data_IF_775838004926
#
_entry.id   IF_775838004926
#
_cell.length_a   1.000
_cell.length_b   1.000
_cell.length_c   1.000
_cell.angle_alpha   90.00
_cell.angle_beta   90.00
_cell.angle_gamma   90.00
#
_symmetry.space_group_name_H-M   'P 1'
#
loop_
_entity.id
_entity.type
_entity.pdbx_description
1 polymer ?
#
# COMPACT_ATOMS: atom_id res chain seq x y z
N UNK A 1 -0.73 -19.06 -48.54
CA UNK A 1 -0.88 -20.18 -48.29
C UNK A 1 0.05 -21.02 -48.13
N UNK A 2 0.15 -21.98 -46.80
CA UNK A 2 1.39 -22.74 -46.44
C UNK A 2 2.43 -22.71 -46.21
N UNK A 3 3.09 -23.15 -45.09
CA UNK A 3 2.84 -23.88 -43.89
C UNK A 3 3.52 -23.65 -42.92
N UNK A 4 4.01 -23.46 -41.91
CA UNK A 4 4.42 -23.58 -40.94
C UNK A 4 5.05 -25.08 -40.45
N UNK A 5 5.87 -25.32 -40.47
CA UNK A 5 6.80 -26.52 -39.74
C UNK A 5 7.74 -26.52 -38.93
N UNK A 6 7.19 -26.85 -37.73
CA UNK A 6 7.98 -26.94 -36.56
C UNK A 6 9.59 -27.71 -36.76
N UNK A 7 10.67 -27.14 -35.85
CA UNK A 7 12.14 -28.10 -35.74
C UNK A 7 11.74 -29.44 -35.05
N UNK A 8 12.49 -30.34 -35.73
CA UNK A 8 12.46 -32.15 -34.87
C UNK A 8 12.94 -31.67 -33.33
N UNK A 9 12.20 -32.46 -32.70
CA UNK A 9 12.98 -32.60 -31.10
C UNK A 9 13.75 -33.93 -31.31
N UNK A 10 14.52 -33.83 -30.47
CA UNK A 10 15.50 -35.09 -29.97
C UNK A 10 15.41 -36.63 -30.17
N UNK A 11 15.61 -37.75 -31.17
CA UNK A 11 15.30 -39.06 -30.72
C UNK A 11 16.53 -39.32 -29.52
N UNK A 12 15.59 -39.27 -28.67
CA UNK A 12 15.84 -40.11 -26.95
C UNK A 12 16.05 -41.63 -27.05
N UNK A 13 17.14 -42.32 -27.10
CA UNK A 13 17.32 -43.96 -27.55
C UNK A 13 16.86 -44.21 -26.21
N UNK A 14 15.56 -44.07 -25.27
CA UNK A 14 15.43 -44.46 -24.25
C UNK A 14 16.06 -46.27 -24.22
N UNK A 15 16.94 -46.60 -23.43
CA UNK A 15 17.17 -48.21 -23.18
C UNK A 15 16.09 -48.39 -22.49
N UNK A 16 15.65 -49.99 -22.66
CA UNK A 16 14.46 -50.22 -21.82
C UNK A 16 14.91 -50.65 -20.73
N UNK A 17 14.42 -49.73 -19.48
CA UNK A 17 14.65 -49.89 -17.97
C UNK A 17 14.16 -51.07 -18.03
N UNK A 18 14.44 -52.18 -17.36
CA UNK A 18 14.08 -53.28 -16.68
C UNK A 18 12.69 -53.10 -16.14
N UNK A 19 11.75 -53.80 -16.69
CA UNK A 19 10.40 -53.82 -16.30
C UNK A 19 10.68 -54.51 -14.77
N UNK A 20 11.42 -55.25 -14.70
CA UNK A 20 11.50 -55.68 -13.22
C UNK A 20 11.74 -54.87 -12.01
N UNK A 21 12.46 -53.74 -12.44
CA UNK A 21 13.26 -52.68 -11.53
C UNK A 21 11.86 -51.51 -11.58
N UNK A 22 10.84 -51.16 -12.65
CA UNK A 22 9.83 -50.18 -11.97
C UNK A 22 8.78 -50.36 -11.44
N UNK A 23 8.45 -51.67 -10.90
CA UNK A 23 7.59 -52.29 -10.07
C UNK A 23 7.88 -51.28 -8.28
N UNK A 24 9.59 -51.59 -8.27
CA UNK A 24 9.71 -51.10 -7.06
C UNK A 24 9.84 -49.68 -6.77
N UNK A 25 9.85 -48.95 -7.82
CA UNK A 25 9.55 -47.01 -8.07
C UNK A 25 7.98 -46.54 -7.90
N UNK A 26 7.16 -47.96 -8.12
CA UNK A 26 5.55 -47.26 -7.45
C UNK A 26 5.27 -47.40 -5.73
N UNK A 27 4.79 -46.46 -5.87
CA UNK A 27 4.16 -45.79 -4.22
C UNK A 27 3.78 -46.83 -3.71
N UNK A 28 2.48 -47.22 -4.47
CA UNK A 28 1.21 -48.30 -4.19
C UNK A 28 2.13 -49.62 -3.78
N UNK A 29 3.38 -49.90 -4.16
CA UNK A 29 4.01 -51.22 -4.26
C UNK A 29 4.02 -51.79 -2.57
N UNK A 30 3.73 -53.02 -2.40
CA UNK A 30 3.38 -53.67 -1.02
C UNK A 30 4.77 -54.91 -1.19
N UNK A 31 5.61 -54.88 -0.14
CA UNK A 31 6.52 -56.56 -0.31
C UNK A 31 5.93 -57.57 -0.41
N UNK A 32 4.75 -57.25 0.68
CA UNK A 32 4.19 -58.63 1.54
C UNK A 32 3.67 -59.45 0.32
N UNK A 33 2.44 -58.37 -0.47
CA UNK A 33 1.57 -58.76 -1.29
C UNK A 33 2.41 -59.60 -2.95
N UNK A 34 3.39 -58.73 -3.03
CA UNK A 34 4.91 -59.52 -3.69
C UNK A 34 5.12 -60.90 -3.64
N UNK A 35 5.40 -60.79 -2.37
CA UNK A 35 6.01 -62.00 -2.39
C UNK A 35 5.17 -63.21 -2.22
N UNK A 36 3.36 -62.96 -2.12
CA UNK A 36 2.89 -63.85 -1.46
C UNK A 36 2.09 -64.22 -2.84
N UNK A 37 2.23 -62.85 -4.01
CA UNK A 37 2.07 -63.27 -4.98
C UNK A 37 2.94 -64.18 -5.44
N UNK A 38 4.08 -64.05 -5.46
CA UNK A 38 5.12 -64.87 -6.23
C UNK A 38 5.13 -66.26 -5.70
N UNK A 39 5.01 -66.74 -4.22
CA UNK A 39 4.51 -67.80 -3.57
C UNK A 39 3.48 -68.32 -4.04
N UNK A 40 2.28 -68.17 -4.61
CA UNK A 40 1.37 -68.28 -5.20
C UNK A 40 1.13 -68.59 -6.62
N UNK A 41 2.04 -68.06 -7.72
CA UNK A 41 2.79 -68.46 -8.67
C UNK A 41 3.11 -69.33 -8.72
N UNK A 42 4.44 -69.51 -7.71
CA UNK A 42 5.22 -71.62 -7.72
C UNK A 42 4.29 -72.07 -7.27
N UNK A 43 3.58 -72.34 -6.06
CA UNK A 43 2.55 -72.98 -5.30
C UNK A 43 1.60 -73.99 -6.10
N UNK A 44 0.74 -72.74 -7.05
CA UNK A 44 -0.18 -73.46 -7.57
C UNK A 44 -1.62 -73.93 -7.19
N UNK A 45 -2.78 -74.42 -7.35
CA UNK A 45 -4.48 -74.44 -6.36
C UNK A 45 -4.15 -75.39 -5.81
N UNK A 46 -2.93 -76.44 -5.89
CA UNK A 46 -3.21 -78.08 -5.89
C UNK A 46 -2.45 -79.26 -5.59
N UNK A 47 -1.32 -78.41 -5.43
CA UNK A 47 -0.06 -79.92 -5.01
C UNK A 47 0.77 -79.07 -3.63
N UNK A 48 -0.19 -78.89 -2.00
CA UNK A 48 0.92 -78.04 -1.30
C UNK A 48 2.11 -79.33 -1.36
N UNK A 49 3.15 -78.36 -0.89
CA UNK A 49 4.38 -79.28 -0.84
C UNK A 49 5.10 -80.54 -1.26
N UNK A 50 5.14 -80.77 -2.44
CA UNK A 50 5.90 -81.76 -3.34
C UNK A 50 7.30 -81.31 -3.49
N UNK A 51 8.43 -82.36 -2.84
CA UNK A 51 9.78 -82.16 -2.84
C UNK A 51 10.49 -81.06 -4.49
N UNK A 52 9.81 -81.56 -5.05
CA UNK A 52 10.27 -80.66 -6.65
C UNK A 52 9.82 -79.51 -6.79
N UNK A 53 8.82 -79.16 -6.21
CA UNK A 53 7.72 -77.72 -5.69
C UNK A 53 8.84 -77.19 -4.63
N UNK A 54 9.42 -77.70 -3.19
CA UNK A 54 9.90 -76.92 -2.40
C UNK A 54 11.44 -76.68 -3.85
N UNK A 55 12.39 -77.63 -3.83
CA UNK A 55 13.38 -77.22 -4.95
C UNK A 55 13.35 -76.06 -6.19
N UNK A 56 12.17 -75.92 -6.33
CA UNK A 56 11.99 -74.97 -7.63
C UNK A 56 11.91 -73.75 -7.37
N UNK A 57 10.79 -73.90 -5.69
CA UNK A 57 11.21 -72.67 -5.00
C UNK A 57 11.83 -72.10 -4.44
N UNK A 58 12.76 -72.82 -3.56
CA UNK A 58 14.19 -72.31 -3.34
C UNK A 58 15.16 -71.84 -4.29
N UNK A 59 15.07 -72.83 -5.84
CA UNK A 59 15.95 -71.93 -7.05
C UNK A 59 15.70 -70.88 -7.41
N UNK A 60 14.04 -70.25 -7.06
CA UNK A 60 13.74 -68.91 -8.15
C UNK A 60 13.60 -67.87 -7.13
N UNK A 61 13.99 -68.82 -5.52
CA UNK A 61 13.89 -67.74 -4.49
C UNK A 61 15.80 -66.50 -4.41
N UNK A 62 16.31 -67.86 -4.98
CA UNK A 62 17.79 -67.89 -4.45
C UNK A 62 17.71 -66.57 -6.08
N UNK A 63 16.89 -67.12 -7.18
CA UNK A 63 17.67 -66.33 -8.44
C UNK A 63 16.72 -64.71 -8.44
N UNK A 64 15.74 -64.42 -7.42
CA UNK A 64 14.68 -63.45 -7.49
C UNK A 64 15.94 -62.84 -5.94
N UNK A 65 16.81 -63.37 -5.49
CA UNK A 65 17.21 -62.60 -4.16
C UNK A 65 18.71 -62.35 -5.00
N UNK A 66 19.28 -62.83 -5.96
CA UNK A 66 20.35 -62.62 -6.99
C UNK A 66 20.07 -60.99 -7.59
N UNK A 67 18.88 -60.94 -8.05
CA UNK A 67 18.06 -60.04 -8.87
C UNK A 67 18.40 -58.89 -8.26
N UNK A 68 17.43 -59.02 -7.11
CA UNK A 68 16.94 -57.62 -6.05
C UNK A 68 18.43 -57.27 -5.55
N UNK A 69 19.92 -58.43 -5.47
CA UNK A 69 20.98 -58.06 -4.74
C UNK A 69 21.61 -56.86 -5.71
N UNK A 70 21.40 -57.71 -7.16
CA UNK A 70 22.37 -56.92 -8.07
C UNK A 70 21.14 -55.02 -8.52
N UNK A 71 20.46 -55.20 -8.07
CA UNK A 71 19.45 -54.02 -8.63
C UNK A 71 19.59 -53.10 -7.20
N UNK A 72 19.80 -53.53 -6.16
CA UNK A 72 20.25 -53.09 -4.81
C UNK A 72 21.20 -52.17 -5.17
N UNK A 73 22.67 -53.05 -5.59
CA UNK A 73 23.54 -52.23 -5.89
C UNK A 73 23.83 -51.33 -6.76
N UNK A 74 22.99 -51.56 -7.96
CA UNK A 74 22.75 -50.32 -9.10
C UNK A 74 22.28 -49.25 -8.11
N UNK A 75 21.10 -49.42 -7.85
CA UNK A 75 20.48 -48.12 -6.94
C UNK A 75 21.14 -47.32 -6.32
N UNK A 76 21.89 -48.02 -5.31
CA UNK A 76 22.78 -47.84 -4.30
C UNK A 76 24.12 -46.84 -4.92
N UNK A 77 24.33 -47.31 -6.33
CA UNK A 77 25.91 -46.86 -7.02
C UNK A 77 25.24 -45.21 -7.64
N UNK A 78 23.75 -45.63 -8.20
CA UNK A 78 22.94 -44.33 -8.88
C UNK A 78 22.72 -43.36 -7.38
N UNK A 79 22.24 -43.24 -6.47
CA UNK A 79 21.62 -42.83 -5.31
C UNK A 79 23.38 -41.74 -5.38
N UNK A 80 24.54 -42.57 -4.66
CA UNK A 80 25.43 -42.42 -4.40
C UNK A 80 26.20 -40.94 -5.56
N UNK A 81 26.38 -41.41 -6.48
CA UNK A 81 26.40 -40.62 -7.72
C UNK A 81 25.66 -39.24 -7.97
N UNK A 82 23.93 -39.43 -7.67
CA UNK A 82 23.55 -38.15 -7.40
C UNK A 82 23.75 -37.36 -5.86
N UNK A 83 23.89 -38.38 -5.56
CA UNK A 83 24.67 -37.78 -4.17
C UNK A 83 25.61 -36.19 -4.22
N UNK A 84 26.98 -37.27 -4.72
CA UNK A 84 28.05 -36.66 -5.21
C UNK A 84 27.87 -35.32 -6.39
N UNK A 85 26.91 -35.36 -7.15
CA UNK A 85 26.24 -34.22 -8.03
C UNK A 85 25.34 -33.56 -7.22
N UNK A 86 24.89 -33.63 -6.47
CA UNK A 86 24.16 -32.69 -5.35
C UNK A 86 25.40 -31.91 -4.58
N UNK A 87 26.26 -32.26 -3.95
CA UNK A 87 26.88 -32.27 -3.15
C UNK A 87 28.08 -31.39 -4.40
N UNK A 88 28.58 -31.62 -5.81
CA UNK A 88 29.34 -30.72 -6.21
C UNK A 88 28.24 -29.94 -6.80
N UNK A 89 27.37 -29.56 -7.39
CA UNK A 89 26.89 -28.49 -7.55
C UNK A 89 26.38 -27.79 -6.27
N UNK A 90 26.10 -28.14 -5.62
CA UNK A 90 25.92 -27.48 -3.73
C UNK A 90 27.53 -26.67 -3.58
N UNK A 91 28.63 -27.28 -3.68
CA UNK A 91 30.07 -27.04 -3.65
C UNK A 91 30.55 -25.85 -4.60
N UNK A 92 29.60 -25.39 -6.20
CA UNK A 92 29.90 -24.90 -6.64
C UNK A 92 28.90 -23.62 -6.75
N UNK A 93 28.11 -23.67 -6.26
CA UNK A 93 27.12 -22.44 -5.93
C UNK A 93 27.52 -21.67 -4.33
N UNK A 94 28.61 -22.18 -3.99
CA UNK A 94 29.56 -21.34 -3.05
C UNK A 94 30.15 -20.25 -3.43
N UNK A 95 31.02 -19.05 -3.18
CA UNK A 95 31.47 -18.10 -3.35
C UNK A 95 32.81 -18.77 -3.70
N UNK A 96 33.53 -19.50 -5.18
CA UNK A 96 34.68 -19.61 -5.09
C UNK A 96 35.73 -18.18 -5.43
N UNK A 97 36.15 -17.88 -4.36
CA UNK A 97 37.20 -17.00 -3.78
C UNK A 97 38.44 -17.86 -4.33
N UNK A 98 39.15 -17.67 -5.82
CA UNK A 98 40.56 -18.45 -5.57
C UNK A 98 40.29 -20.03 -5.65
N UNK A 99 40.18 -20.28 -7.27
CA UNK A 99 41.31 -21.26 -8.58
C UNK A 99 40.91 -20.71 -9.55
N UNK A 100 42.29 -20.74 -10.29
CA UNK A 100 42.44 -20.58 -11.53
C UNK A 100 42.69 -22.17 -12.43
N UNK A 101 41.40 -22.26 -12.29
CA UNK A 101 41.14 -23.77 -13.72
C UNK A 101 39.70 -23.44 -14.17
N UNK A 102 40.51 -23.96 -15.50
CA UNK A 102 39.17 -23.44 -16.58
C UNK A 102 38.00 -23.39 -16.67
N UNK A 103 37.68 -22.68 -17.51
CA UNK A 103 36.33 -21.83 -17.43
C UNK A 103 35.27 -22.68 -17.83
N UNK A 104 34.59 -23.27 -17.04
CA UNK A 104 33.48 -23.64 -17.30
C UNK A 104 32.38 -22.71 -18.02
N UNK A 105 32.07 -23.00 -19.35
CA UNK A 105 31.60 -21.48 -19.95
C UNK A 105 29.92 -21.12 -19.83
N UNK A 106 29.47 -22.27 -19.36
CA UNK A 106 28.13 -22.37 -19.18
C UNK A 106 27.53 -21.67 -17.60
N UNK A 107 28.84 -22.28 -16.57
CA UNK A 107 28.59 -21.65 -14.97
C UNK A 107 29.44 -20.14 -14.96
N UNK A 108 29.76 -19.68 -15.67
CA UNK A 108 30.20 -18.12 -15.85
C UNK A 108 28.70 -17.04 -16.24
N UNK A 109 28.03 -18.04 -17.38
CA UNK A 109 26.82 -16.96 -17.49
C UNK A 109 25.77 -17.66 -16.90
N UNK A 110 25.73 -18.62 -15.89
CA UNK A 110 24.59 -18.86 -14.64
C UNK A 110 25.20 -17.74 -13.76
N UNK A 111 26.63 -18.03 -13.75
CA UNK A 111 27.03 -16.75 -12.86
C UNK A 111 26.72 -15.37 -12.80
N UNK A 112 27.17 -15.34 -14.38
CA UNK A 112 26.51 -13.76 -14.92
C UNK A 112 25.24 -13.01 -14.37
N UNK A 113 24.10 -14.31 -14.94
CA UNK A 113 22.67 -14.06 -14.47
C UNK A 113 22.62 -13.85 -13.04
N UNK A 114 23.24 -14.57 -12.02
CA UNK A 114 22.89 -14.51 -10.52
C UNK A 114 23.56 -13.10 -9.95
N UNK A 115 24.47 -12.84 -10.47
CA UNK A 115 25.54 -11.57 -10.28
C UNK A 115 24.42 -9.73 -10.86
N UNK A 116 23.95 -10.62 -12.32
CA UNK A 116 22.99 -9.71 -12.73
C UNK A 116 21.43 -9.51 -12.13
N UNK A 117 21.20 -10.60 -11.60
CA UNK A 117 19.67 -10.73 -10.66
C UNK A 117 20.20 -10.04 -9.60
N UNK A 118 21.23 -10.17 -8.61
CA UNK A 118 21.85 -9.59 -7.16
C UNK A 118 22.17 -8.21 -7.63
N UNK A 119 22.62 -7.74 -8.85
CA UNK A 119 23.13 -5.86 -8.82
C UNK A 119 21.41 -5.49 -9.55
N UNK A 120 20.53 -6.14 -10.04
CA UNK A 120 19.03 -5.80 -10.48
C UNK A 120 18.24 -5.59 -9.15
N UNK A 121 18.66 -6.83 -8.33
CA UNK A 121 18.07 -6.47 -6.51
C UNK A 121 18.50 -5.49 -6.40
N UNK A 122 19.82 -5.18 -5.76
CA UNK A 122 20.27 -4.39 -5.01
C UNK A 122 20.07 -2.61 -5.73
N UNK A 123 20.23 -2.65 -6.86
CA UNK A 123 19.07 -1.85 -8.13
C UNK A 123 18.13 -1.25 -7.62
N UNK A 124 17.25 -2.16 -7.46
CA UNK A 124 16.12 -1.96 -7.05
C UNK A 124 15.48 -1.52 -5.68
N UNK A 125 16.45 -2.16 -4.95
CA UNK A 125 16.22 -2.06 -3.11
C UNK A 125 16.55 0.08 -3.12
N UNK A 126 17.56 -0.12 -3.88
CA UNK A 126 18.31 1.67 -3.82
C UNK A 126 17.32 2.17 -4.60
N UNK A 127 16.77 2.19 -5.75
CA UNK A 127 15.32 2.67 -6.37
C UNK A 127 14.60 2.97 -5.31
N UNK A 128 13.68 2.04 -4.95
CA UNK A 128 12.74 1.74 -3.84
C UNK A 128 13.35 2.87 -2.50
N UNK A 129 14.40 2.63 -1.76
CA UNK A 129 14.89 3.87 -1.11
C UNK A 129 14.80 5.35 -1.51
N UNK A 130 15.34 5.06 -2.80
CA UNK A 130 15.28 6.43 -3.21
C UNK A 130 13.74 7.03 -3.76
N UNK A 131 12.92 5.94 -4.32
CA UNK A 131 11.65 6.63 -4.24
C UNK A 131 10.88 6.49 -2.90
N UNK A 132 11.27 6.35 -1.75
CA UNK A 132 10.70 6.10 -0.54
C UNK A 132 10.83 8.02 -0.12
N UNK A 133 12.25 8.24 -0.51
CA UNK A 133 12.64 9.50 0.17
C UNK A 133 11.97 10.40 -0.34
N UNK A 134 11.83 10.17 -1.84
CA UNK A 134 11.01 11.31 -2.66
C UNK A 134 9.65 10.92 -2.32
N UNK A 135 9.35 10.09 -1.77
CA UNK A 135 7.84 10.49 -1.31
C UNK A 135 7.24 10.85 -0.21
N UNK A 136 8.22 10.75 0.77
CA UNK A 136 8.58 11.50 1.99
C UNK A 136 8.93 12.79 1.68
N UNK A 137 9.59 13.37 0.47
CA UNK A 137 10.34 14.74 0.54
C UNK A 137 8.87 15.49 0.05
N UNK A 138 7.93 14.73 -0.97
CA UNK A 138 6.53 14.74 -1.52
C UNK A 138 5.55 15.01 -0.32
N UNK A 139 5.25 14.64 0.38
CA UNK A 139 4.54 15.02 1.34
C UNK A 139 4.77 15.96 2.52
N UNK A 140 6.04 16.20 2.54
CA UNK A 140 6.27 17.44 3.62
C UNK A 140 5.98 18.68 2.17
N UNK A 141 6.08 18.83 1.16
CA UNK A 141 5.87 19.77 0.51
C UNK A 141 4.74 20.17 -0.02
N UNK A 142 3.33 19.05 -0.21
CA UNK A 142 2.03 18.90 -0.05
C UNK A 142 1.49 19.29 1.40
N UNK A 143 2.13 19.45 2.37
CA UNK A 143 1.68 20.26 3.45
C UNK A 143 1.40 21.79 3.35
N UNK A 144 2.54 22.18 2.94
CA UNK A 144 2.59 23.71 2.85
C UNK A 144 1.54 24.20 1.30
N UNK A 145 1.66 23.25 0.62
CA UNK A 145 0.56 23.53 -0.77
C UNK A 145 -0.98 23.69 -0.10
N UNK A 146 -1.39 22.16 0.64
CA UNK A 146 -2.48 22.21 1.00
C UNK A 146 -2.79 22.90 2.05
N UNK A 147 -2.06 23.54 2.96
CA UNK A 147 -2.03 25.01 4.06
C UNK A 147 -2.32 26.09 3.52
N UNK A 148 -1.73 26.37 2.42
CA UNK A 148 -2.17 27.52 1.18
C UNK A 148 -3.42 27.37 1.00
N UNK A 149 -3.51 26.41 0.04
CA UNK A 149 -5.15 26.17 -0.14
C UNK A 149 -6.19 26.22 0.61
N UNK A 150 -6.27 26.02 2.23
CA UNK A 150 -6.98 26.13 3.07
C UNK A 150 -7.06 27.15 3.53
N UNK A 151 -5.74 28.14 3.96
CA UNK A 151 -6.06 29.41 4.23
C UNK A 151 -6.66 30.38 3.36
N UNK A 152 -6.33 30.06 1.68
CA UNK A 152 -6.77 30.49 0.72
C UNK A 152 -8.38 30.30 0.50
N UNK A 153 -8.85 29.35 1.07
CA UNK A 153 -10.52 29.30 1.41
C UNK A 153 -10.79 29.95 2.17
N UNK A 154 -10.04 29.78 3.34
CA UNK A 154 -10.57 30.92 4.92
C UNK A 154 -11.35 32.38 4.03
N UNK A 155 -9.42 32.47 3.48
CA UNK A 155 -9.75 34.47 2.64
C UNK A 155 -11.16 34.90 2.20
N UNK A 156 -11.12 33.85 1.34
CA UNK A 156 -12.38 33.69 0.32
C UNK A 156 -13.87 33.69 0.99
N UNK A 157 -13.83 32.47 1.84
CA UNK A 157 -15.07 32.87 2.81
C UNK A 157 -15.31 33.88 3.75
N UNK A 158 -14.09 34.69 4.48
CA UNK A 158 -14.79 35.72 4.65
C UNK A 158 -14.68 36.49 4.05
N UNK A 159 -14.15 36.98 2.90
CA UNK A 159 -14.10 38.40 1.94
C UNK A 159 -15.69 38.00 1.19
N UNK A 160 -16.13 36.65 1.06
CA UNK A 160 -17.88 36.34 0.81
C UNK A 160 -18.53 36.92 2.04
N UNK A 161 -18.22 36.46 3.20
CA UNK A 161 -18.97 37.15 4.43
C UNK A 161 -19.14 38.43 4.59
N UNK A 162 -18.00 39.25 4.54
CA UNK A 162 -18.38 40.73 4.17
C UNK A 162 -19.31 41.70 2.63
N UNK A 163 -18.48 41.07 2.49
CA UNK A 163 -19.51 41.18 1.02
C UNK A 163 -21.11 41.06 0.83
N UNK A 164 -21.13 39.87 1.64
CA UNK A 164 -22.66 39.72 1.88
C UNK A 164 -23.02 40.73 2.69
N UNK A 165 -22.53 41.09 4.05
CA UNK A 165 -22.90 42.19 4.94
C UNK A 165 -22.80 43.58 4.00
N UNK A 166 -22.04 43.99 3.26
CA UNK A 166 -22.07 44.86 2.50
C UNK A 166 -23.24 45.11 1.10
N UNK A 167 -23.30 43.74 0.72
CA UNK A 167 -24.56 43.82 -0.10
C UNK A 167 -25.48 43.89 1.02
N UNK A 168 -26.12 43.54 2.02
CA UNK A 168 -27.24 43.53 3.03
C UNK A 168 -27.22 44.91 3.48
N UNK A 169 -26.30 45.83 3.67
CA UNK A 169 -26.23 46.64 4.21
C UNK A 169 -26.60 47.98 2.63
N UNK A 170 -26.14 47.61 1.56
CA UNK A 170 -26.64 48.12 0.55
C UNK A 170 -28.25 48.12 0.20
N UNK A 171 -28.75 46.74 0.34
CA UNK A 171 -30.05 46.66 0.02
C UNK A 171 -30.96 47.24 1.12
N UNK A 172 -30.70 47.40 2.22
CA UNK A 172 -31.21 48.12 3.74
C UNK A 172 -31.02 49.76 3.35
N UNK A 173 -30.12 50.25 2.93
CA UNK A 173 -29.94 51.65 2.74
C UNK A 173 -30.30 52.45 1.68
N UNK A 174 -31.17 51.49 0.78
CA UNK A 174 -31.94 51.90 -0.56
C UNK A 174 -31.44 52.81 -0.93
N UNK A 175 -30.52 53.78 -1.25
CA UNK A 175 -29.98 54.67 -1.98
C UNK A 175 -28.49 54.52 -2.23
N UNK A 176 -27.86 55.24 -3.65
CA UNK A 176 -26.92 54.98 -4.24
C UNK A 176 -25.23 55.70 -3.29
N UNK A 177 -24.59 54.84 -3.74
CA UNK A 177 -23.66 54.74 -2.66
C UNK A 177 -22.49 56.02 -2.70
N UNK A 178 -22.64 56.35 -3.96
CA UNK A 178 -22.24 57.96 -4.34
C UNK A 178 -22.41 59.38 -3.89
N UNK A 179 -24.31 59.34 -3.16
CA UNK A 179 -24.75 60.26 -2.35
C UNK A 179 -24.84 60.69 -0.86
N UNK A 180 -23.72 59.33 -0.34
CA UNK A 180 -23.72 59.86 1.13
C UNK A 180 -22.55 60.42 1.61
N UNK A 181 -23.17 61.36 2.35
CA UNK A 181 -22.40 62.53 3.07
C UNK A 181 -21.91 62.58 4.05
N UNK A 182 -21.27 62.97 4.95
CA UNK A 182 -20.69 62.96 6.40
C UNK A 182 -21.74 63.15 7.30
N UNK A 183 -22.49 63.88 6.54
CA UNK A 183 -23.56 65.36 7.50
C UNK A 183 -24.97 63.88 7.29
N UNK A 184 -24.84 63.06 6.65
CA UNK A 184 -25.95 62.24 6.36
C UNK A 184 -25.69 61.00 7.31
N UNK A 185 -24.60 60.40 7.17
CA UNK A 185 -24.15 59.38 8.01
C UNK A 185 -23.93 60.06 9.67
N UNK A 186 -23.88 61.45 9.90
CA UNK A 186 -23.75 62.19 11.19
C UNK A 186 -25.55 61.78 11.90
N UNK A 187 -26.18 62.40 10.96
CA UNK A 187 -27.28 62.68 10.48
C UNK A 187 -28.23 61.21 11.50
N UNK A 188 -27.76 60.14 10.69
CA UNK A 188 -27.85 58.61 11.02
C UNK A 188 -27.66 58.17 12.20
N UNK A 189 -26.30 58.60 12.62
CA UNK A 189 -25.84 58.29 14.17
C UNK A 189 -26.38 58.92 15.01
N UNK A 190 -26.62 59.87 15.01
CA UNK A 190 -27.63 60.57 15.89
C UNK A 190 -29.09 60.14 16.29
N UNK A 191 -29.51 59.66 15.18
CA UNK A 191 -31.15 58.86 15.36
C UNK A 191 -30.90 57.35 16.15
N UNK A 192 -29.79 56.73 15.60
CA UNK A 192 -29.53 55.67 16.46
C UNK A 192 -29.61 55.56 17.68
N UNK A 193 -28.54 56.62 17.96
CA UNK A 193 -27.74 56.71 19.73
C UNK A 193 -29.53 57.47 20.04
N UNK A 194 -30.19 58.47 19.24
CA UNK A 194 -31.37 58.60 20.04
C UNK A 194 -32.39 57.82 20.71
N UNK A 195 -32.10 56.83 19.49
CA UNK A 195 -33.28 55.44 19.52
C UNK A 195 -32.95 54.65 20.81
N UNK A 196 -31.18 54.11 20.53
CA UNK A 196 -30.53 53.23 21.35
C UNK A 196 -30.73 53.90 22.81
N UNK A 197 -30.64 55.17 23.26
CA UNK A 197 -31.20 56.26 24.69
C UNK A 197 -32.42 56.03 24.94
N UNK A 198 -33.50 56.01 23.81
CA UNK A 198 -34.68 55.57 24.23
C UNK A 198 -35.12 53.88 24.76
N UNK A 199 -34.67 53.03 23.81
CA UNK A 199 -34.40 51.59 24.48
C UNK A 199 -33.85 51.73 26.28
N UNK A 200 -32.79 52.16 26.36
CA UNK A 200 -32.14 52.28 27.12
C UNK A 200 -32.74 52.76 28.51
N UNK A 201 -33.97 53.77 28.32
CA UNK A 201 -34.70 53.79 29.09
C UNK A 201 -35.91 53.67 29.42
N UNK A 202 -36.17 52.34 28.35
CA UNK A 202 -37.16 51.16 28.87
C UNK A 202 -37.29 50.21 29.83
N UNK A 203 -38.56 50.30 30.47
CA UNK A 203 -38.16 49.72 31.91
C UNK A 203 -38.47 48.18 31.31
N UNK A 204 -37.75 47.63 30.56
CA UNK A 204 -38.09 45.89 29.90
C UNK A 204 -36.61 45.46 29.61
N UNK A 205 -36.54 44.77 30.52
CA UNK A 205 -35.49 43.68 30.94
C UNK A 205 -34.67 43.03 30.17
N UNK A 206 -35.85 42.42 28.82
CA UNK A 206 -35.63 41.97 27.58
C UNK A 206 -34.80 43.29 26.75
N UNK A 207 -35.45 44.28 26.32
CA UNK A 207 -35.19 44.56 25.44
C UNK A 207 -33.81 45.85 26.32
N UNK A 208 -33.74 45.98 27.27
CA UNK A 208 -32.12 46.53 28.26
C UNK A 208 -30.99 45.50 28.02
N UNK A 209 -31.56 44.30 27.82
CA UNK A 209 -30.18 43.20 27.52
C UNK A 209 -29.95 42.72 25.62
N UNK A 210 -30.91 43.28 25.23
CA UNK A 210 -30.72 42.94 23.55
C UNK A 210 -29.83 44.40 23.03
N UNK A 211 -30.13 45.77 23.62
CA UNK A 211 -30.11 47.13 23.48
C UNK A 211 -28.27 47.06 23.94
N UNK A 212 -28.21 46.19 25.39
CA UNK A 212 -26.16 46.21 25.60
C UNK A 212 -25.64 45.17 24.38
N UNK A 213 -26.20 44.36 24.39
CA UNK A 213 -25.76 43.33 22.98
C UNK A 213 -25.27 44.01 21.68
N UNK A 214 -26.56 45.26 21.57
CA UNK A 214 -26.27 45.69 20.06
C UNK A 214 -24.89 47.17 20.22
N UNK A 215 -25.08 47.39 21.60
CA UNK A 215 -24.16 48.17 21.91
C UNK A 215 -22.62 47.54 21.93
N UNK A 216 -22.15 46.48 22.35
CA UNK A 216 -21.26 46.01 22.41
C UNK A 216 -20.83 45.23 20.82
N UNK A 217 -21.74 45.28 19.96
CA UNK A 217 -21.76 44.77 18.51
C UNK A 217 -20.78 45.53 18.24
N UNK A 218 -21.86 47.41 18.13
CA UNK A 218 -21.49 48.58 17.78
C UNK A 218 -19.82 48.64 18.10
N UNK A 219 -19.54 48.04 19.35
CA UNK A 219 -18.15 48.79 19.87
C UNK A 219 -17.25 47.71 18.72
N UNK A 220 -17.68 47.02 18.50
CA UNK A 220 -16.52 46.09 17.82
C UNK A 220 -16.25 46.86 16.68
N UNK A 221 -17.18 47.46 15.89
CA UNK A 221 -17.39 47.07 14.35
C UNK A 221 -16.39 48.86 14.78
N UNK A 222 -16.12 48.99 15.84
CA UNK A 222 -15.44 50.54 15.74
C UNK A 222 -13.47 49.92 14.98
N UNK A 223 -13.61 49.01 15.50
CA UNK A 223 -12.17 48.52 15.12
C UNK A 223 -12.58 48.67 13.28
N UNK A 224 -13.58 48.70 12.50
CA UNK A 224 -13.83 48.68 11.02
C UNK A 224 -13.45 49.76 10.53
N UNK A 225 -14.10 50.93 11.55
CA UNK A 225 -14.78 52.73 11.31
C UNK A 225 -12.80 53.08 11.29
N UNK A 226 -12.32 52.81 12.06
CA UNK A 226 -10.82 53.29 12.27
C UNK A 226 -10.26 53.50 10.96
N UNK A 227 -9.84 53.14 10.30
CA UNK A 227 -9.14 53.07 8.78
C UNK A 227 -10.23 54.17 7.87
N UNK A 228 -11.01 54.74 8.30
CA UNK A 228 -11.93 55.22 7.12
C UNK A 228 -11.35 56.55 7.77
N UNK A 229 -10.82 57.64 7.56
CA UNK A 229 -10.48 59.11 7.85
C UNK A 229 -11.39 60.19 8.07
N UNK A 230 -12.30 59.92 7.11
CA UNK A 230 -13.46 61.06 7.45
C UNK A 230 -14.47 60.53 8.19
N UNK A 231 -15.13 59.06 8.11
CA UNK A 231 -16.14 58.41 8.94
C UNK A 231 -15.34 58.02 10.36
N UNK A 232 -14.22 57.65 10.41
CA UNK A 232 -14.04 57.09 11.59
C UNK A 232 -14.23 58.33 12.96
N UNK A 233 -13.41 59.52 12.89
CA UNK A 233 -13.94 60.33 13.55
C UNK A 233 -15.29 60.74 14.43
N UNK A 234 -16.33 60.43 13.51
CA UNK A 234 -17.91 60.59 13.22
C UNK A 234 -18.13 59.82 14.31
N UNK A 235 -17.96 58.65 14.23
CA UNK A 235 -18.64 56.85 14.63
C UNK A 235 -17.50 57.05 16.39
N UNK A 236 -16.56 57.37 16.10
CA UNK A 236 -15.52 57.23 17.33
C UNK A 236 -16.50 58.16 18.35
N UNK A 237 -16.88 59.43 18.00
CA UNK A 237 -17.42 60.10 19.20
C UNK A 237 -18.76 59.65 19.02
N UNK A 238 -19.79 59.07 18.20
CA UNK A 238 -20.77 58.58 18.81
C UNK A 238 -20.75 57.33 19.54
N UNK A 239 -19.33 56.34 19.17
CA UNK A 239 -19.26 55.33 20.55
C UNK A 239 -18.80 55.87 22.43
N UNK A 240 -18.21 56.96 21.97
CA UNK A 240 -18.10 57.73 23.18
C UNK A 240 -19.09 58.29 23.83
N UNK A 241 -19.78 58.59 23.24
CA UNK A 241 -21.26 58.96 23.72
C UNK A 241 -22.10 58.03 23.95
N UNK A 242 -22.52 57.05 23.21
CA UNK A 242 -23.23 55.70 23.94
C UNK A 242 -22.54 55.08 25.03
N UNK A 243 -20.87 54.75 25.26
CA UNK A 243 -20.33 54.62 26.21
C UNK A 243 -20.53 55.32 27.68
N UNK A 244 -20.69 56.75 27.73
CA UNK A 244 -21.21 57.61 28.60
C UNK A 244 -22.56 57.68 29.02
N UNK A 245 -23.26 57.61 27.95
CA UNK A 245 -25.16 57.03 28.55
C UNK A 245 -25.06 55.70 29.19
N UNK A 246 -24.51 54.50 28.70
CA UNK A 246 -24.92 53.33 29.28
C UNK A 246 -24.06 53.59 30.91
N UNK A 247 -23.32 54.64 30.91
CA UNK A 247 -22.14 54.32 32.42
C UNK A 247 -23.30 55.05 33.32
N UNK A 248 -24.34 56.42 32.18
CA UNK A 248 -24.77 56.95 33.57
C UNK A 248 -26.82 56.07 34.12
N UNK A 249 -26.64 54.48 33.30
CA UNK A 249 -27.54 53.84 33.75
C UNK A 249 -27.25 53.24 34.34
#
# INVERSE_FOLDING_TARGET
MASEAAPKGANGVQKPQDDSLAMFFDKDFEPVSYVDALFQSISGSDSKFSKSMLARLSSTSSDVITHLDYHTNEISRDLASKLESLKNLSSSIGPSMESDTEPNNDNTRLQYYVSALHNTVDSLEDELSQAQKSLQKNESGQSVAVESLILLKRVKHNIQKVLRVLQSARDTLGHDPSQITIDQFQHSLNLLYDSLRNQLRSQSREELETTKRSIKALRELSTVFHQFTAFGPAYSRFIVRVDAETQKV
#
